data_IF_708334316830
#
_entry.id   IF_708334316830
#
_cell.length_a   1.000
_cell.length_b   1.000
_cell.length_c   1.000
_cell.angle_alpha   90.00
_cell.angle_beta   90.00
_cell.angle_gamma   90.00
#
_symmetry.space_group_name_H-M   'P 1'
#
loop_
_entity.id
_entity.type
_entity.pdbx_description
1 polymer ?
#
# COMPACT_ATOMS: atom_id res chain seq x y z
N UNK A 1 10.15 17.59 -6.69
CA UNK A 1 8.91 17.29 -7.12
C UNK A 1 8.96 15.96 -6.18
N UNK A 2 7.61 15.93 -5.61
CA UNK A 2 6.87 14.94 -4.74
C UNK A 2 7.04 13.72 -6.70
N UNK A 3 7.74 12.52 -5.62
CA UNK A 3 7.02 11.67 -6.87
C UNK A 3 6.38 10.85 -6.70
N UNK A 4 4.94 10.33 -7.51
CA UNK A 4 3.80 9.71 -7.76
C UNK A 4 3.98 8.08 -6.72
N UNK A 5 2.81 7.77 -6.13
CA UNK A 5 3.71 6.60 -5.58
C UNK A 5 3.56 5.66 -7.11
N UNK A 6 4.26 4.53 -6.50
CA UNK A 6 4.13 3.53 -7.71
C UNK A 6 2.83 2.27 -7.65
N UNK A 7 2.69 1.52 -8.34
CA UNK A 7 1.58 0.67 -8.40
C UNK A 7 2.84 -0.50 -8.41
N UNK A 8 2.19 -1.61 -7.16
CA UNK A 8 2.62 -2.64 -6.85
C UNK A 8 1.77 -3.97 -6.68
N UNK A 9 2.36 -5.23 -7.19
CA UNK A 9 1.58 -6.60 -6.91
C UNK A 9 2.76 -7.48 -6.19
N UNK A 10 2.32 -8.27 -5.32
CA UNK A 10 2.81 -9.21 -4.51
C UNK A 10 2.16 -10.06 -4.26
N UNK A 11 2.67 -11.74 -4.35
CA UNK A 11 2.03 -12.54 -4.20
C UNK A 11 2.49 -13.28 -2.53
N UNK A 12 1.18 -13.68 -2.08
CA UNK A 12 1.54 -14.39 -1.11
C UNK A 12 1.84 -15.41 -0.62
N UNK A 13 2.49 -16.32 0.09
CA UNK A 13 2.31 -17.88 0.76
C UNK A 13 1.58 -18.64 0.03
N UNK A 14 0.40 -18.51 0.10
CA UNK A 14 -0.88 -19.03 -0.41
C UNK A 14 -1.25 -18.96 -2.28
N UNK A 15 -0.39 -18.21 -2.86
CA UNK A 15 -0.34 -17.79 -3.89
C UNK A 15 -1.44 -16.86 -4.40
N UNK A 16 -2.03 -16.09 -3.74
CA UNK A 16 -2.83 -14.81 -3.96
C UNK A 16 -2.61 -13.57 -3.92
N UNK A 17 -2.42 -12.81 -4.88
CA UNK A 17 -1.99 -11.57 -5.62
C UNK A 17 -2.19 -10.55 -4.72
N UNK A 18 -1.92 -9.40 -3.99
CA UNK A 18 -2.35 -8.42 -3.56
C UNK A 18 -1.49 -7.32 -4.11
N UNK A 19 -2.58 -6.33 -4.29
CA UNK A 19 -2.51 -4.87 -4.84
C UNK A 19 -1.93 -3.81 -3.69
N UNK A 20 -1.23 -3.03 -4.65
CA UNK A 20 -0.93 -1.91 -3.41
C UNK A 20 -0.58 -0.14 -4.15
N UNK A 21 0.21 0.37 -3.09
CA UNK A 21 0.75 1.83 -3.63
C UNK A 21 1.83 1.81 -2.63
N UNK A 22 3.12 2.19 -3.36
CA UNK A 22 4.06 2.12 -3.03
C UNK A 22 4.80 3.51 -2.68
N UNK A 23 5.19 4.58 -2.01
CA UNK A 23 5.59 5.69 -1.85
C UNK A 23 7.28 5.24 -1.52
N UNK A 24 7.62 5.65 -2.29
CA UNK A 24 9.30 5.63 -2.27
C UNK A 24 9.65 7.22 -1.40
N UNK A 25 11.05 6.47 -0.42
CA UNK A 25 11.36 7.62 0.56
C UNK A 25 12.11 8.76 -0.31
N UNK A 26 12.08 9.80 0.40
CA UNK A 26 13.08 10.75 -0.60
C UNK A 26 14.08 10.45 -0.13
N UNK A 27 15.25 10.89 -1.19
CA UNK A 27 16.51 10.41 -1.73
C UNK A 27 16.90 8.89 -2.00
N UNK A 28 18.36 8.64 -2.55
CA UNK A 28 18.39 7.47 -3.00
C UNK A 28 18.81 5.97 -2.16
N UNK A 29 18.91 6.45 -0.49
CA UNK A 29 19.40 5.70 0.50
C UNK A 29 18.34 4.90 1.22
N UNK A 30 18.68 3.90 1.58
CA UNK A 30 17.59 2.38 2.13
C UNK A 30 16.87 3.33 3.00
N UNK A 31 15.79 3.51 3.20
CA UNK A 31 14.62 3.75 4.72
C UNK A 31 14.11 2.74 5.30
N UNK A 32 13.84 2.95 6.58
CA UNK A 32 12.45 2.15 7.03
C UNK A 32 11.12 1.67 6.29
N UNK A 33 10.76 1.28 6.23
CA UNK A 33 9.60 0.97 5.30
C UNK A 33 8.59 0.37 6.40
N UNK A 34 7.05 1.57 6.36
CA UNK A 34 5.58 1.52 7.20
C UNK A 34 4.71 0.99 6.27
N UNK A 35 4.08 -0.47 6.66
CA UNK A 35 3.25 -1.22 5.94
C UNK A 35 2.00 -0.55 6.70
N UNK A 36 1.18 0.00 6.10
CA UNK A 36 -0.45 0.08 6.40
C UNK A 36 -1.27 -0.17 5.87
N UNK A 37 -2.28 -0.58 6.52
CA UNK A 37 -3.66 -0.98 6.05
C UNK A 37 -4.86 -0.51 6.22
N UNK A 38 -5.48 -0.68 5.41
CA UNK A 38 -7.18 -0.37 5.77
C UNK A 38 -8.01 -0.90 6.88
N UNK A 39 -9.16 -0.86 7.88
CA UNK A 39 -9.72 -1.48 8.68
C UNK A 39 -10.61 -2.74 7.44
N UNK A 40 -12.04 -2.98 8.28
CA UNK A 40 -12.57 -3.71 7.60
C UNK A 40 -13.57 -2.76 6.99
N UNK A 41 -14.18 -3.46 5.77
CA UNK A 41 -14.43 -3.03 4.81
C UNK A 41 -13.67 -1.69 4.40
N UNK A 42 -12.52 -1.47 4.54
CA UNK A 42 -11.81 0.05 4.01
C UNK A 42 -11.22 -0.51 2.60
N UNK A 43 -10.81 0.12 1.76
CA UNK A 43 -10.07 0.56 0.75
C UNK A 43 -8.53 0.93 0.74
N UNK A 44 -7.54 0.94 0.22
CA UNK A 44 -6.09 1.48 0.08
C UNK A 44 -6.71 2.99 -0.67
N UNK A 45 -7.57 3.38 -1.10
CA UNK A 45 -7.76 4.75 -1.66
C UNK A 45 -8.62 5.75 -0.59
N UNK A 46 -8.82 4.71 0.68
CA UNK A 46 -9.46 5.59 1.20
C UNK A 46 -8.49 6.08 2.98
N UNK A 47 -8.63 7.47 3.12
CA UNK A 47 -7.31 8.36 3.81
C UNK A 47 -5.80 7.55 4.07
N UNK A 48 -5.69 6.29 3.51
CA UNK A 48 -4.37 5.88 3.42
C UNK A 48 -3.34 6.41 3.34
N UNK A 49 -3.49 7.27 1.83
CA UNK A 49 -2.75 8.05 0.92
C UNK A 49 -2.14 9.09 1.74
N UNK A 50 -3.02 9.85 2.03
CA UNK A 50 -2.80 10.98 2.81
C UNK A 50 -1.66 11.11 4.20
N UNK A 51 -2.31 9.88 4.78
CA UNK A 51 -1.06 9.20 6.01
C UNK A 51 0.00 8.50 5.49
N UNK A 52 -0.21 8.15 3.99
CA UNK A 52 1.55 7.56 3.62
C UNK A 52 2.28 8.76 3.15
N UNK A 53 1.99 9.66 2.40
CA UNK A 53 2.44 11.29 1.93
C UNK A 53 3.30 11.60 3.21
N UNK A 54 2.56 11.74 4.52
CA UNK A 54 2.93 12.37 5.83
C UNK A 54 4.25 11.41 6.20
N UNK A 55 4.54 10.17 6.35
CA UNK A 55 5.32 9.68 6.62
C UNK A 55 6.80 9.29 5.82
N UNK A 56 5.83 9.21 4.53
CA UNK A 56 7.14 9.49 2.89
C UNK A 56 7.93 11.00 3.45
N UNK A 57 7.34 12.45 3.70
CA UNK A 57 7.83 13.48 3.82
C UNK A 57 8.96 13.43 5.59
N UNK A 58 8.48 12.37 6.45
CA UNK A 58 9.10 12.50 7.60
C UNK A 58 10.33 11.51 7.20
N UNK A 59 10.53 10.75 5.76
CA UNK A 59 12.00 9.97 5.58
C UNK A 59 11.84 8.57 5.19
N UNK A 60 10.05 7.98 5.46
CA UNK A 60 10.12 6.51 5.48
C UNK A 60 9.46 5.99 4.22
N UNK A 61 9.75 4.86 3.45
CA UNK A 61 8.94 4.40 2.83
C UNK A 61 7.65 4.20 3.13
N UNK A 62 6.92 3.72 2.30
CA UNK A 62 5.26 3.37 2.60
C UNK A 62 4.69 2.66 1.48
N UNK A 63 4.05 1.44 2.16
CA UNK A 63 3.46 0.43 1.50
C UNK A 63 1.60 0.58 2.15
N UNK A 64 0.98 0.68 1.09
CA UNK A 64 -0.13 0.85 1.14
C UNK A 64 -0.83 -0.30 0.41
N UNK A 65 -2.12 -1.25 1.08
CA UNK A 65 -2.44 -1.99 -0.04
C UNK A 65 -3.51 -2.49 0.62
N UNK A 66 -4.63 -3.36 -0.51
CA UNK A 66 -5.83 -3.77 -0.61
C UNK A 66 -5.60 -5.10 0.45
N UNK A 67 -6.51 -5.66 1.53
CA UNK A 67 -6.26 -7.16 2.00
C UNK A 67 -7.08 -7.99 1.09
N UNK A 68 -6.85 -9.24 1.00
CA UNK A 68 -7.01 -10.25 0.30
C UNK A 68 -8.71 -9.93 0.00
N UNK A 69 -9.33 -10.38 -0.86
CA UNK A 69 -10.69 -10.41 -1.11
C UNK A 69 -11.59 -8.72 -1.76
N UNK A 70 -10.36 -7.49 -1.40
CA UNK A 70 -11.41 -6.11 -1.02
C UNK A 70 -10.22 -5.60 -2.36
N UNK A 71 -11.10 -4.45 -2.94
CA UNK A 71 -10.47 -3.44 -3.60
C UNK A 71 -9.47 -4.27 -5.57
N UNK A 72 -8.20 -3.74 -5.51
CA UNK A 72 -7.71 -4.63 -6.74
C UNK A 72 -6.89 -5.85 -6.30
N UNK A 73 -6.88 -6.16 -4.95
CA UNK A 73 -6.37 -7.40 -4.42
C UNK A 73 -6.93 -8.47 -4.73
N UNK A 74 -6.66 -9.82 -5.29
CA UNK A 74 -7.02 -11.01 -5.29
C UNK A 74 -7.66 -11.65 -4.21
N UNK A 75 -8.49 -12.92 -4.27
CA UNK A 75 -9.21 -13.57 -3.50
C UNK A 75 -11.00 -13.87 -3.00
N UNK A 76 -11.49 -14.79 -2.81
CA UNK A 76 -12.72 -14.99 -2.82
C UNK A 76 -13.24 -15.63 -1.45
N UNK A 77 -14.57 -15.63 -0.67
CA UNK A 77 -15.26 -15.17 -1.37
C UNK A 77 -15.47 -12.89 -1.56
N UNK A 78 -15.67 -12.36 -2.39
CA UNK A 78 -15.92 -10.99 -2.19
C UNK A 78 -17.14 -10.24 -2.22
N UNK A 79 -17.19 -9.80 -0.86
CA UNK A 79 -18.48 -8.95 -0.95
C UNK A 79 -18.49 -7.43 -0.81
N UNK A 80 -17.73 -6.92 -1.22
CA UNK A 80 -17.08 -5.69 -1.48
C UNK A 80 -18.47 -4.41 -1.57
#
# INVERSE_FOLDING_TARGET
MATLPRDVEFRTVDGTTLRGLFFAPIGDEPRPCIIMTHGFSGLKEQFLPDFAERFRDAGYAVLIYDHRNWGSSDGLPRNE
#
